data_IF_947485186433
#
_entry.id   IF_947485186433
#
_cell.length_a   1.000
_cell.length_b   1.000
_cell.length_c   1.000
_cell.angle_alpha   90.00
_cell.angle_beta   90.00
_cell.angle_gamma   90.00
#
_symmetry.space_group_name_H-M   'P 1'
#
loop_
_entity.id
_entity.type
_entity.pdbx_description
1 polymer ?
#
# COMPACT_ATOMS: atom_id res chain seq x y z
N UNK A 1 -19.00 -3.39 14.45
CA UNK A 1 -19.81 -4.57 14.44
C UNK A 1 -18.89 -5.43 12.48
N UNK A 2 -18.18 -5.47 12.77
CA UNK A 2 -17.45 -6.64 11.65
C UNK A 2 -18.36 -8.08 11.22
N UNK A 3 -18.38 -8.14 9.71
CA UNK A 3 -18.87 -9.44 9.34
C UNK A 3 -17.84 -9.92 8.40
N UNK A 4 -17.45 -11.22 8.57
CA UNK A 4 -16.92 -11.59 7.95
C UNK A 4 -17.40 -12.45 6.78
N UNK A 5 -16.48 -12.90 5.50
CA UNK A 5 -17.16 -13.47 4.56
C UNK A 5 -17.78 -14.87 4.61
N UNK A 6 -17.40 -15.43 5.80
CA UNK A 6 -17.95 -17.03 5.83
C UNK A 6 -19.00 -16.48 7.21
N UNK A 7 -19.80 -15.61 7.32
CA UNK A 7 -21.09 -15.02 7.68
C UNK A 7 -20.73 -14.96 9.46
N UNK A 8 -19.76 -14.70 10.05
CA UNK A 8 -19.38 -14.54 11.55
C UNK A 8 -19.36 -13.08 11.83
N UNK A 9 -19.95 -12.91 12.73
CA UNK A 9 -19.98 -11.57 13.44
C UNK A 9 -18.98 -11.66 14.94
N UNK A 10 -18.29 -10.18 14.53
CA UNK A 10 -17.66 -9.90 15.98
C UNK A 10 -17.96 -8.62 16.36
N UNK A 11 -18.04 -8.43 17.50
CA UNK A 11 -18.37 -6.93 18.29
C UNK A 11 -17.30 -6.46 19.09
N UNK A 12 -16.33 -5.54 17.97
CA UNK A 12 -14.82 -4.68 18.85
C UNK A 12 -15.59 -3.27 19.32
N UNK A 13 -15.28 -2.71 20.14
CA UNK A 13 -15.20 -2.36 21.08
C UNK A 13 -14.10 -0.91 19.89
N UNK A 14 -14.08 0.52 19.44
CA UNK A 14 -13.41 0.79 18.44
C UNK A 14 -12.42 1.95 19.39
N UNK A 15 -12.50 1.30 21.05
CA UNK A 15 -11.40 2.71 21.13
C UNK A 15 -10.36 1.53 22.12
N UNK A 16 -10.49 0.20 21.50
CA UNK A 16 -9.60 -1.08 21.86
C UNK A 16 -8.56 -1.12 20.86
N UNK A 17 -7.31 -0.68 21.38
CA UNK A 17 -6.33 -0.47 20.10
C UNK A 17 -5.84 -1.68 20.18
N UNK A 18 -5.68 -2.70 20.44
CA UNK A 18 -5.17 -3.97 20.23
C UNK A 18 -6.19 -5.05 19.76
N UNK A 19 -7.39 -4.63 19.86
CA UNK A 19 -8.40 -5.18 18.61
C UNK A 19 -8.28 -4.80 17.17
N UNK A 20 -8.00 -3.46 17.24
CA UNK A 20 -8.59 -2.37 15.77
C UNK A 20 -7.42 -2.55 15.34
N UNK A 21 -5.94 -2.67 16.07
CA UNK A 21 -5.21 -2.48 14.89
C UNK A 21 -4.39 -2.88 13.77
N UNK A 22 -5.01 -4.28 13.49
CA UNK A 22 -5.32 -5.41 12.38
C UNK A 22 -6.27 -5.66 11.72
N UNK A 23 -7.69 -4.21 12.18
CA UNK A 23 -8.04 -4.25 11.04
C UNK A 23 -8.12 -3.56 9.71
N UNK A 24 -6.92 -3.06 9.69
CA UNK A 24 -7.03 -2.35 8.49
C UNK A 24 -5.63 -2.92 7.84
N UNK A 25 -5.91 -3.68 6.66
CA UNK A 25 -4.44 -3.73 6.40
C UNK A 25 -3.00 -3.05 6.14
N UNK A 26 -1.91 -3.01 6.37
CA UNK A 26 -0.80 -2.14 5.82
C UNK A 26 -0.68 -2.40 4.46
N UNK A 27 -0.32 -1.05 3.98
CA UNK A 27 -0.22 -0.90 2.39
C UNK A 27 0.73 -1.89 1.57
N UNK A 28 2.00 -2.63 2.44
CA UNK A 28 2.54 -4.00 2.10
C UNK A 28 1.70 -4.53 2.00
N UNK A 29 1.39 -5.73 3.00
CA UNK A 29 -0.07 -6.79 3.13
C UNK A 29 -0.97 -6.31 2.18
N UNK A 30 -1.43 -5.48 1.99
CA UNK A 30 -2.18 -5.21 0.44
C UNK A 30 -1.53 -5.54 -0.37
N UNK A 31 -0.42 -5.51 -0.70
CA UNK A 31 0.49 -5.25 -1.49
C UNK A 31 0.94 -6.94 -1.86
N UNK A 32 1.55 -7.59 -0.97
CA UNK A 32 1.50 -8.97 -0.73
C UNK A 32 0.01 -10.13 -0.98
N UNK A 33 -1.14 -9.51 -0.62
CA UNK A 33 -1.85 -10.30 -0.75
C UNK A 33 -2.51 -9.93 -2.11
N UNK A 34 -2.18 -9.04 -2.87
CA UNK A 34 -2.32 -9.09 -4.13
C UNK A 34 -1.85 -9.85 -4.82
N UNK A 35 -0.36 -10.00 -5.02
CA UNK A 35 0.75 -10.78 -5.31
C UNK A 35 0.22 -12.39 -5.40
N UNK A 36 -0.24 -12.70 -4.02
CA UNK A 36 -0.52 -14.31 -3.47
C UNK A 36 -1.31 -14.63 -3.88
N UNK A 37 -2.39 -13.73 -3.97
CA UNK A 37 -3.97 -14.31 -4.67
C UNK A 37 -4.52 -13.94 -5.34
N UNK A 38 -3.88 -13.13 -6.70
CA UNK A 38 -4.27 -12.73 -8.07
C UNK A 38 -2.56 -12.43 -8.47
N UNK A 39 -2.89 -13.34 -10.08
CA UNK A 39 -2.03 -13.49 -10.78
C UNK A 39 -1.98 -11.95 -11.60
N UNK A 40 -1.01 -10.91 -10.71
CA UNK A 40 -0.96 -9.90 -11.00
C UNK A 40 0.62 -9.53 -11.54
N UNK A 41 1.29 -8.98 -12.63
CA UNK A 41 2.40 -8.74 -12.14
C UNK A 41 2.65 -7.29 -11.61
N UNK A 42 4.39 -7.15 -11.58
CA UNK A 42 4.91 -6.32 -11.03
C UNK A 42 3.87 -5.01 -11.60
N UNK A 43 3.85 -4.80 -12.82
CA UNK A 43 4.02 -3.40 -13.31
C UNK A 43 2.11 -3.16 -13.41
N UNK A 44 1.28 -4.00 -13.03
CA UNK A 44 -0.18 -4.08 -12.50
C UNK A 44 -0.18 -3.82 -11.08
N UNK A 45 0.62 -4.12 -10.16
CA UNK A 45 0.43 -4.05 -8.94
C UNK A 45 1.24 -2.55 -8.91
N UNK A 46 2.28 -1.26 -9.69
CA UNK A 46 2.60 0.03 -9.57
C UNK A 46 1.51 0.40 -10.02
N UNK A 47 0.84 -0.10 -11.06
CA UNK A 47 -0.54 0.61 -11.43
C UNK A 47 -1.67 1.13 -10.93
N UNK A 48 -1.68 0.03 -10.16
CA UNK A 48 -2.96 -0.21 -8.78
C UNK A 48 -2.49 0.79 -7.99
N UNK A 49 -1.15 0.64 -7.48
CA UNK A 49 -0.86 1.21 -5.99
C UNK A 49 -0.15 2.84 -6.00
N UNK A 50 0.04 3.13 -7.53
CA UNK A 50 1.09 4.22 -8.03
C UNK A 50 0.28 4.91 -8.95
N UNK A 51 0.48 4.69 -9.87
CA UNK A 51 -0.54 5.38 -11.17
C UNK A 51 -1.56 5.95 -11.29
N UNK A 52 -2.22 4.71 -10.77
CA UNK A 52 -4.00 4.98 -11.17
C UNK A 52 -4.17 5.40 -9.57
N UNK A 53 -3.97 5.44 -8.74
CA UNK A 53 -4.73 6.44 -7.94
C UNK A 53 -4.20 7.91 -8.02
N UNK A 54 -2.52 8.15 -8.48
CA UNK A 54 -2.23 9.34 -8.76
C UNK A 54 -2.94 10.31 -9.79
N UNK A 55 -3.25 9.71 -10.91
CA UNK A 55 -4.15 10.00 -12.60
C UNK A 55 -5.27 10.30 -11.85
N UNK A 56 -6.21 9.65 -10.78
CA UNK A 56 -7.43 9.46 -10.55
C UNK A 56 -7.85 10.81 -9.74
N UNK A 57 -6.82 11.29 -8.56
CA UNK A 57 -6.32 12.43 -7.81
C UNK A 57 -5.75 13.63 -8.85
N UNK A 58 -5.70 13.54 -9.46
CA UNK A 58 -5.01 14.74 -10.32
C UNK A 58 -3.22 15.44 -9.90
N UNK A 59 -2.84 14.24 -9.58
CA UNK A 59 -1.27 14.26 -9.35
C UNK A 59 -0.26 13.81 -10.01
N UNK A 60 -0.48 13.08 -11.28
CA UNK A 60 0.54 12.14 -12.04
C UNK A 60 1.07 12.96 -12.71
N UNK A 61 1.27 14.57 -12.60
CA UNK A 61 2.46 15.68 -13.24
C UNK A 61 3.28 14.98 -12.05
N UNK A 62 3.28 14.85 -11.03
CA UNK A 62 4.15 14.80 -9.59
C UNK A 62 4.32 13.66 -9.18
N UNK A 63 3.80 13.04 -9.20
CA UNK A 63 3.83 11.41 -8.51
C UNK A 63 3.43 10.30 -9.15
N UNK A 64 3.21 9.04 -8.91
CA UNK A 64 2.55 8.06 -9.67
C UNK A 64 3.92 7.31 -10.48
N UNK A 65 4.70 7.69 -10.92
CA UNK A 65 5.69 7.00 -11.49
C UNK A 65 6.87 7.72 -11.57
N UNK A 66 8.02 7.22 -11.76
CA UNK A 66 9.53 7.55 -11.83
C UNK A 66 10.12 8.11 -13.26
N UNK A 67 10.03 9.00 -13.34
CA UNK A 67 10.29 10.31 -14.17
C UNK A 67 11.25 11.52 -13.68
N UNK A 68 11.68 12.11 -14.82
CA UNK A 68 12.87 13.54 -14.53
C UNK A 68 11.58 14.63 -13.85
N UNK A 69 11.72 15.57 -13.01
CA UNK A 69 11.06 16.39 -12.59
C UNK A 69 9.61 16.15 -11.65
N UNK A 70 9.39 14.84 -11.70
CA UNK A 70 8.42 13.98 -10.74
C UNK A 70 9.11 14.38 -8.96
N UNK A 71 7.99 14.14 -8.28
CA UNK A 71 9.00 14.02 -6.67
C UNK A 71 9.59 12.92 -6.72
N UNK A 72 10.00 12.67 -6.06
CA UNK A 72 11.13 11.40 -5.27
C UNK A 72 10.78 10.65 -4.35
N UNK A 73 8.94 10.29 -4.44
CA UNK A 73 8.57 9.82 -3.46
C UNK A 73 8.61 8.04 -3.84
N UNK A 74 9.59 7.28 -3.16
CA UNK A 74 9.99 6.03 -3.96
C UNK A 74 9.89 4.86 -2.20
N UNK A 75 9.52 4.21 -2.80
CA UNK A 75 9.79 2.41 -1.68
C UNK A 75 10.94 1.65 -2.70
N UNK A 76 11.83 1.24 -1.93
CA UNK A 76 12.74 0.39 -1.88
C UNK A 76 12.27 -1.50 -1.35
N UNK A 77 12.18 -2.23 -2.12
CA UNK A 77 11.43 -3.53 -1.95
C UNK A 77 12.35 -4.46 -2.53
N UNK A 78 12.32 -5.85 -1.67
CA UNK A 78 12.90 -6.77 -2.24
C UNK A 78 11.96 -7.91 -2.86
N UNK A 79 13.21 -8.94 -3.58
CA UNK A 79 11.84 -9.94 -4.11
C UNK A 79 10.96 -10.54 -3.21
N UNK A 80 10.73 -10.52 -1.77
CA UNK A 80 10.04 -10.89 -1.13
C UNK A 80 8.75 -9.92 -0.86
N UNK A 81 9.17 -8.65 -1.40
CA UNK A 81 8.02 -7.36 -0.76
C UNK A 81 8.45 -7.08 0.44
N UNK A 82 9.33 -7.16 0.73
CA UNK A 82 9.93 -6.59 2.00
C UNK A 82 10.09 -4.98 2.24
N UNK A 83 10.11 -3.87 2.66
CA UNK A 83 10.69 -2.75 2.55
C UNK A 83 12.09 -2.53 2.94
N UNK A 84 12.80 -1.94 2.35
CA UNK A 84 14.13 -1.46 2.42
C UNK A 84 14.10 -0.53 3.17
N UNK A 85 14.04 0.43 2.27
CA UNK A 85 14.16 2.12 2.20
C UNK A 85 12.53 2.73 1.97
N UNK A 86 13.02 3.92 2.45
CA UNK A 86 11.46 4.84 1.97
C UNK A 86 12.10 6.16 1.68
N UNK A 87 12.01 6.87 0.70
CA UNK A 87 12.19 7.81 0.55
C UNK A 87 10.71 9.10 0.13
N UNK A 88 11.13 10.19 0.62
CA UNK A 88 10.21 11.11 0.72
C UNK A 88 10.82 12.28 0.04
N UNK A 89 10.29 13.03 -0.87
CA UNK A 89 10.80 13.87 -1.74
C UNK A 89 12.54 13.55 -2.19
N UNK A 90 13.06 12.53 -2.00
CA UNK A 90 14.40 12.08 -1.98
C UNK A 90 14.93 12.05 -0.59
N UNK A 91 14.23 12.56 0.19
CA UNK A 91 15.05 12.13 1.64
C UNK A 91 14.77 10.69 2.02
N UNK A 92 15.64 10.09 2.70
CA UNK A 92 16.01 8.78 3.56
C UNK A 92 14.64 9.05 4.59
N UNK A 93 13.61 7.99 5.17
CA UNK A 93 13.25 7.68 5.97
C UNK A 93 13.61 7.12 7.06
N UNK A 94 13.47 7.02 8.27
CA UNK A 94 13.77 5.83 9.24
C UNK A 94 12.85 5.11 9.55
N UNK A 95 12.22 3.50 9.52
CA UNK A 95 11.68 2.98 9.09
C UNK A 95 11.73 2.02 9.69
#
# INVERSE_FOLDING_TARGET
>A
KLVYDDGTEDRIYKYDYEKVKDLELSYIDSVKNVVTNVDASIGDIVKMTAENPAKYINVYDKKGSIEKGKDADLLVIDGLWNIKDVYVKGVKQDI
#
